data_IF_706627827542
#
_entry.id   IF_706627827542
#
_cell.length_a   1.000
_cell.length_b   1.000
_cell.length_c   1.000
_cell.angle_alpha   90.00
_cell.angle_beta   90.00
_cell.angle_gamma   90.00
#
_symmetry.space_group_name_H-M   'P 1'
#
loop_
_entity.id
_entity.type
_entity.pdbx_description
1 polymer ?
#
# COMPACT_ATOMS: atom_id res chain seq x y z
N UNK A 1 6.62 -14.74 -17.64
CA UNK A 1 5.93 -13.84 -18.66
C UNK A 1 4.62 -12.79 -18.21
N UNK A 2 4.72 -11.37 -18.63
CA UNK A 2 3.75 -10.77 -18.07
C UNK A 2 2.32 -10.50 -18.85
N UNK A 3 1.49 -11.24 -18.47
CA UNK A 3 0.30 -11.31 -18.53
C UNK A 3 -0.42 -10.04 -19.15
N UNK A 4 0.14 -10.20 -21.07
CA UNK A 4 -0.58 -8.46 -21.72
C UNK A 4 -1.80 -7.98 -21.49
N UNK A 5 -3.26 -8.85 -20.49
CA UNK A 5 -4.01 -7.90 -20.50
C UNK A 5 -4.18 -7.05 -19.50
N UNK A 6 -2.83 -6.70 -18.30
CA UNK A 6 -2.89 -5.78 -17.31
C UNK A 6 -1.88 -4.88 -18.03
N UNK A 7 -1.55 -4.44 -19.20
CA UNK A 7 -0.92 -3.80 -19.69
C UNK A 7 -1.41 -2.77 -20.67
N UNK A 8 -1.33 -1.41 -20.69
CA UNK A 8 -0.92 -0.23 -21.96
C UNK A 8 0.01 -0.09 -22.34
N UNK A 9 -0.04 0.19 -23.33
CA UNK A 9 1.67 0.54 -23.92
C UNK A 9 0.97 2.12 -25.08
N UNK A 10 2.04 2.62 -25.19
CA UNK A 10 2.06 3.66 -26.48
C UNK A 10 1.50 5.18 -25.40
N UNK A 11 1.93 6.32 -25.70
CA UNK A 11 1.83 7.67 -25.06
C UNK A 11 0.55 7.77 -25.06
N UNK A 12 -0.31 8.25 -26.36
CA UNK A 12 -1.77 8.00 -26.46
C UNK A 12 -2.47 7.25 -26.19
N UNK A 13 -2.55 6.12 -25.65
CA UNK A 13 -3.13 5.04 -24.95
C UNK A 13 -3.11 4.99 -23.57
N UNK A 14 -2.21 5.43 -23.03
CA UNK A 14 -2.00 5.89 -21.73
C UNK A 14 -2.56 7.16 -21.29
N UNK A 15 -2.31 8.47 -21.90
CA UNK A 15 -3.44 9.15 -21.61
C UNK A 15 -4.70 9.14 -21.78
N UNK A 16 -5.08 8.19 -22.90
CA UNK A 16 -6.93 7.95 -23.10
C UNK A 16 -7.24 7.04 -21.43
N UNK A 17 -6.37 6.22 -20.75
CA UNK A 17 -6.46 5.07 -19.90
C UNK A 17 -6.67 6.04 -18.84
N UNK A 18 -5.58 6.86 -18.53
CA UNK A 18 -5.69 8.23 -17.23
C UNK A 18 -6.94 9.13 -17.54
N UNK A 19 -7.71 9.52 -18.38
CA UNK A 19 -8.57 10.21 -18.79
C UNK A 19 -9.87 9.61 -18.28
N UNK A 20 -9.99 8.16 -18.86
CA UNK A 20 -11.17 7.71 -18.50
C UNK A 20 -11.22 6.90 -17.06
N UNK A 21 -10.14 7.45 -16.23
CA UNK A 21 -10.41 7.01 -14.69
C UNK A 21 -9.77 5.43 -14.97
N UNK A 22 -9.39 4.90 -15.27
CA UNK A 22 -8.32 3.38 -15.02
C UNK A 22 -7.58 3.66 -13.88
N UNK A 23 -7.79 2.40 -12.79
CA UNK A 23 -7.01 2.19 -11.87
C UNK A 23 -5.40 2.14 -12.41
N UNK A 24 -4.31 2.85 -12.45
CA UNK A 24 -3.21 2.70 -12.78
C UNK A 24 -2.05 2.07 -11.25
N UNK A 25 -1.36 1.21 -11.58
CA UNK A 25 -0.31 0.71 -10.91
C UNK A 25 0.78 1.86 -10.59
N UNK A 26 1.44 1.79 -11.96
CA UNK A 26 2.87 2.53 -12.35
C UNK A 26 3.03 2.65 -14.14
N UNK A 27 3.43 3.96 -14.24
CA UNK A 27 3.96 4.24 -15.71
C UNK A 27 5.33 3.54 -15.71
N UNK A 28 5.96 3.44 -16.55
CA UNK A 28 7.31 3.57 -16.95
C UNK A 28 7.15 4.36 -18.55
N UNK A 29 8.73 5.06 -18.31
CA UNK A 29 8.76 6.28 -18.97
C UNK A 29 10.18 6.23 -19.75
N UNK A 30 10.17 6.43 -21.01
CA UNK A 30 12.02 6.29 -21.27
C UNK A 30 12.37 7.70 -20.77
N UNK A 31 13.71 7.40 -20.36
CA UNK A 31 14.42 8.50 -19.33
C UNK A 31 14.33 9.89 -20.53
N UNK A 32 14.87 9.65 -22.07
CA UNK A 32 15.09 11.00 -22.50
C UNK A 32 13.49 11.12 -23.66
N UNK A 33 12.51 10.87 -23.20
CA UNK A 33 11.35 11.26 -24.06
C UNK A 33 11.23 12.42 -24.01
N UNK A 34 10.70 13.32 -25.20
CA UNK A 34 10.33 14.15 -25.52
C UNK A 34 9.28 14.75 -26.94
N UNK A 35 8.79 15.01 -26.53
CA UNK A 35 7.44 15.04 -27.91
C UNK A 35 6.27 15.95 -27.19
N UNK A 36 6.09 16.51 -28.10
CA UNK A 36 4.35 16.96 -27.55
C UNK A 36 2.75 16.28 -26.87
N UNK A 37 3.16 15.04 -27.38
CA UNK A 37 2.30 13.84 -26.43
C UNK A 37 2.88 13.65 -25.15
N UNK A 38 4.20 13.78 -24.90
CA UNK A 38 4.87 13.27 -23.45
C UNK A 38 4.42 14.44 -22.75
N UNK A 39 4.63 16.09 -23.33
CA UNK A 39 3.80 16.93 -22.12
C UNK A 39 2.66 16.89 -21.88
N UNK A 40 1.77 16.38 -22.80
CA UNK A 40 0.40 16.14 -22.88
C UNK A 40 0.32 15.24 -21.74
N UNK A 41 1.10 14.19 -21.79
CA UNK A 41 1.03 12.87 -20.72
C UNK A 41 1.25 13.75 -19.15
N UNK A 42 2.53 14.40 -19.09
CA UNK A 42 3.11 14.41 -17.82
C UNK A 42 1.92 15.87 -17.21
N UNK A 43 1.20 16.42 -17.80
CA UNK A 43 -0.13 17.35 -17.80
C UNK A 43 -0.91 16.80 -17.57
N UNK A 44 -1.35 15.43 -17.88
CA UNK A 44 -2.29 14.17 -17.26
C UNK A 44 -2.21 14.03 -15.95
N UNK A 45 -0.97 13.67 -15.89
CA UNK A 45 -0.59 13.36 -14.53
C UNK A 45 -0.62 13.79 -13.31
N UNK A 46 -0.22 14.90 -13.49
CA UNK A 46 -0.30 16.28 -12.41
C UNK A 46 -1.52 15.89 -11.86
N UNK A 47 -1.33 15.93 -10.09
CA UNK A 47 -2.64 15.88 -9.52
C UNK A 47 -2.45 14.11 -9.18
N UNK A 48 -2.21 13.35 -9.92
CA UNK A 48 -2.64 12.10 -9.73
C UNK A 48 -1.83 10.98 -8.57
N UNK A 49 -2.40 9.90 -7.52
CA UNK A 49 -1.33 9.06 -7.26
C UNK A 49 -0.28 8.21 -8.27
N UNK A 50 0.01 7.99 -9.91
CA UNK A 50 0.09 7.26 -10.35
C UNK A 50 1.61 7.68 -10.13
N UNK A 51 2.16 6.11 -9.71
CA UNK A 51 3.82 6.00 -9.52
C UNK A 51 4.41 6.03 -11.29
N UNK A 52 5.17 7.32 -11.60
CA UNK A 52 5.93 7.36 -12.77
C UNK A 52 7.54 7.21 -12.54
N UNK A 53 7.97 6.24 -13.05
CA UNK A 53 9.55 5.50 -13.17
C UNK A 53 9.89 6.01 -14.64
N UNK A 54 11.38 6.75 -14.93
CA UNK A 54 12.27 7.24 -15.50
C UNK A 54 13.05 5.90 -15.67
N UNK A 55 13.09 4.78 -17.03
CA UNK A 55 13.80 3.79 -17.02
C UNK A 55 14.68 4.04 -18.96
N UNK A 56 15.59 3.59 -18.47
CA UNK A 56 15.82 2.97 -19.82
C UNK A 56 15.42 2.67 -20.83
N UNK A 57 15.17 2.77 -22.05
CA UNK A 57 14.48 1.95 -23.66
C UNK A 57 14.29 0.80 -23.35
N UNK A 58 15.78 -0.26 -23.09
CA UNK A 58 15.81 -1.53 -22.85
C UNK A 58 15.04 -2.10 -21.78
N UNK A 59 14.49 -1.57 -21.20
CA UNK A 59 13.91 -2.15 -19.87
C UNK A 59 12.80 -2.06 -20.36
N UNK A 60 11.93 -1.25 -21.14
CA UNK A 60 10.30 -1.14 -22.07
C UNK A 60 11.03 -2.17 -22.80
N UNK A 61 11.83 -2.59 -23.51
CA UNK A 61 11.85 -3.35 -24.61
C UNK A 61 11.77 -4.37 -24.52
N UNK A 62 12.13 -5.13 -23.13
CA UNK A 62 12.25 -6.54 -22.14
C UNK A 62 10.86 -6.65 -21.66
N UNK A 63 9.91 -5.92 -21.53
CA UNK A 63 8.61 -6.24 -21.31
C UNK A 63 7.81 -6.08 -22.50
N UNK A 64 7.94 -5.54 -23.55
CA UNK A 64 6.92 -5.74 -24.65
C UNK A 64 7.93 -5.13 -26.17
N UNK A 65 7.69 -5.36 -27.19
CA UNK A 65 8.48 -5.61 -28.75
C UNK A 65 7.26 -4.72 -29.44
N UNK A 66 6.41 -4.19 -28.74
CA UNK A 66 4.84 -3.62 -29.64
C UNK A 66 5.62 -2.38 -29.57
N UNK A 67 4.87 -1.43 -30.64
CA UNK A 67 5.28 0.19 -30.65
C UNK A 67 4.64 1.14 -29.14
N UNK A 68 5.86 0.54 -28.31
CA UNK A 68 5.05 1.78 -27.15
C UNK A 68 5.70 2.94 -27.08
N UNK A 69 6.26 3.78 -28.03
CA UNK A 69 6.87 5.00 -28.04
C UNK A 69 7.11 5.14 -26.95
N UNK A 70 7.32 4.65 -25.59
CA UNK A 70 9.00 4.93 -24.46
C UNK A 70 7.98 4.99 -23.33
N UNK A 71 6.74 4.54 -23.52
CA UNK A 71 5.54 4.65 -22.50
C UNK A 71 4.84 2.81 -22.67
N UNK A 72 4.70 2.92 -20.99
CA UNK A 72 4.14 1.67 -20.69
C UNK A 72 3.73 1.64 -19.34
N UNK A 73 2.31 1.47 -19.40
CA UNK A 73 1.22 1.50 -17.81
C UNK A 73 0.75 0.09 -17.98
N UNK A 74 0.61 0.17 -15.83
CA UNK A 74 0.60 -1.30 -16.08
C UNK A 74 -0.95 -0.92 -15.03
N UNK A 75 -1.66 -1.80 -15.28
CA UNK A 75 -2.99 -1.81 -15.09
C UNK A 75 -3.17 -1.98 -13.66
N UNK A 76 -3.63 -1.58 -12.49
CA UNK A 76 -4.38 -2.58 -11.30
C UNK A 76 -5.22 -2.88 -11.25
N UNK A 77 -4.72 -4.37 -10.24
CA UNK A 77 -5.73 -5.40 -10.20
C UNK A 77 -7.10 -4.84 -8.98
N UNK A 78 -7.03 -3.78 -8.70
CA UNK A 78 -7.99 -3.05 -7.50
C UNK A 78 -8.14 -1.76 -8.14
N UNK A 79 -9.32 -1.58 -7.44
CA UNK A 79 -10.10 0.07 -7.33
C UNK A 79 -9.19 0.67 -5.98
N UNK A 80 -8.28 1.84 -6.16
CA UNK A 80 -7.82 2.30 -5.05
C UNK A 80 -8.74 2.78 -4.40
N UNK A 81 -8.43 3.25 -3.01
CA UNK A 81 -9.84 4.60 -2.25
C UNK A 81 -8.60 5.34 -1.49
N UNK A 82 -9.48 6.36 -1.30
CA UNK A 82 -8.79 7.24 -0.59
C UNK A 82 -8.90 6.90 1.00
N UNK A 83 -8.09 7.57 1.99
CA UNK A 83 -8.17 7.23 3.33
C UNK A 83 -9.26 8.18 3.81
N UNK A 84 -8.96 9.44 3.69
CA UNK A 84 -9.95 10.82 3.56
C UNK A 84 -11.56 10.81 3.46
N UNK A 85 -12.26 9.52 2.12
CA UNK A 85 -13.61 9.25 1.54
C UNK A 85 -13.86 8.14 2.52
N UNK A 86 -12.80 7.40 3.12
CA UNK A 86 -13.35 6.05 3.85
C UNK A 86 -13.44 6.08 5.33
N UNK A 87 -12.55 6.70 6.05
CA UNK A 87 -12.76 7.51 7.55
C UNK A 87 -13.94 7.65 7.92
N UNK A 88 -15.12 8.56 6.63
CA UNK A 88 -16.25 9.62 7.36
C UNK A 88 -17.23 8.51 7.03
N UNK A 89 -16.99 7.21 5.83
CA UNK A 89 -18.04 6.76 5.64
C UNK A 89 -18.25 5.36 6.90
N UNK A 90 -17.41 4.88 7.53
CA UNK A 90 -16.78 3.95 8.82
C UNK A 90 -17.36 4.29 9.61
N UNK A 91 -17.19 5.70 10.09
CA UNK A 91 -17.80 6.42 11.50
C UNK A 91 -19.39 6.83 11.36
N UNK A 92 -19.66 7.16 10.13
CA UNK A 92 -21.31 7.06 9.94
C UNK A 92 -21.74 5.78 9.95
N UNK A 93 -21.09 4.28 9.65
CA UNK A 93 -22.07 3.33 9.94
C UNK A 93 -21.48 2.96 11.21
N UNK A 94 -21.59 3.66 12.12
CA UNK A 94 -20.98 3.49 13.71
C UNK A 94 -19.53 2.69 13.36
N UNK A 95 -19.20 2.19 12.76
CA UNK A 95 -17.60 1.48 13.38
C UNK A 95 -16.70 2.06 13.59
N UNK A 96 -15.73 1.16 14.97
CA UNK A 96 -14.62 1.52 15.16
C UNK A 96 -13.46 0.77 14.27
N UNK A 97 -13.26 2.07 13.11
CA UNK A 97 -12.54 1.16 12.09
C UNK A 97 -10.82 0.80 12.84
N UNK A 98 -10.37 -0.41 11.84
CA UNK A 98 -9.16 -1.49 12.27
C UNK A 98 -8.22 -1.03 10.86
N UNK A 99 -7.29 -0.27 10.67
CA UNK A 99 -6.38 -0.04 9.17
C UNK A 99 -5.32 -0.48 9.85
N UNK A 100 -4.87 -0.75 8.76
CA UNK A 100 -3.25 -1.50 8.51
C UNK A 100 -2.90 -0.29 7.87
N UNK A 101 -1.53 -0.33 8.18
CA UNK A 101 -0.11 1.05 7.46
C UNK A 101 0.79 0.03 6.85
N UNK A 102 1.15 0.11 5.66
CA UNK A 102 2.05 -0.45 5.51
C UNK A 102 3.61 0.32 4.79
N UNK A 103 4.60 0.87 5.70
CA UNK A 103 5.89 1.75 5.22
C UNK A 103 7.01 0.83 4.47
N UNK A 104 6.98 1.10 3.16
CA UNK A 104 7.72 0.36 2.27
C UNK A 104 7.73 -1.09 2.01
N UNK A 105 6.70 -1.77 1.97
CA UNK A 105 6.87 -3.05 1.86
C UNK A 105 6.72 -3.30 0.35
N UNK A 106 7.15 -3.81 -0.28
CA UNK A 106 7.59 -3.94 -1.95
C UNK A 106 7.40 -5.49 -1.99
N UNK A 107 7.75 -6.46 -1.59
CA UNK A 107 7.50 -7.85 -2.03
C UNK A 107 5.84 -8.07 -2.01
N UNK A 108 5.41 -8.50 -2.94
CA UNK A 108 4.51 -9.18 -2.97
C UNK A 108 3.60 -10.35 -2.44
N UNK A 109 4.36 -11.10 -2.10
CA UNK A 109 3.78 -12.41 -1.33
C UNK A 109 3.62 -11.86 0.28
N UNK A 110 4.65 -11.01 0.88
CA UNK A 110 4.07 -10.11 2.05
C UNK A 110 3.05 -9.81 2.25
N UNK A 111 3.01 -8.82 0.95
CA UNK A 111 1.57 -7.56 0.94
C UNK A 111 0.43 -8.80 0.65
N UNK A 112 0.51 -9.63 0.06
CA UNK A 112 -0.65 -10.85 -0.52
C UNK A 112 -0.77 -11.46 1.18
N UNK A 113 0.15 -11.71 1.82
CA UNK A 113 -0.25 -12.68 3.19
C UNK A 113 -0.61 -11.80 3.91
N UNK A 114 -0.42 -10.43 4.06
CA UNK A 114 -0.88 -9.33 5.16
C UNK A 114 -2.37 -8.72 4.76
N UNK A 115 -2.46 -8.44 3.81
CA UNK A 115 -4.03 -8.42 2.71
C UNK A 115 -4.82 -9.71 2.99
N UNK A 116 -4.51 -11.04 2.82
CA UNK A 116 -5.06 -12.39 3.51
C UNK A 116 -5.76 -12.55 4.82
N UNK A 117 -4.76 -11.91 5.68
CA UNK A 117 -4.96 -11.89 7.42
C UNK A 117 -5.55 -10.56 7.44
N UNK A 118 -5.95 -9.75 6.83
CA UNK A 118 -6.39 -8.18 7.04
C UNK A 118 -8.10 -8.64 6.82
N UNK A 119 -8.21 -9.37 5.17
CA UNK A 119 -9.76 -9.76 4.97
C UNK A 119 -10.03 -11.03 6.25
N UNK A 120 -9.42 -11.82 6.64
CA UNK A 120 -9.98 -13.03 7.63
C UNK A 120 -10.16 -12.49 8.89
N UNK A 121 -9.09 -11.31 9.22
CA UNK A 121 -9.59 -10.49 10.42
C UNK A 121 -10.90 -9.11 10.30
N UNK A 122 -11.33 -9.03 9.65
CA UNK A 122 -12.54 -8.35 9.05
C UNK A 122 -11.57 -6.62 9.16
N UNK A 123 -10.00 -6.84 9.00
CA UNK A 123 -9.67 -5.15 8.81
C UNK A 123 -10.23 -4.10 7.84
N UNK A 124 -10.66 -3.05 8.41
CA UNK A 124 -11.40 -2.40 7.04
C UNK A 124 -10.83 -1.55 6.19
N UNK A 125 -9.69 -1.85 5.96
CA UNK A 125 -8.71 -0.53 4.88
C UNK A 125 -6.86 -1.00 5.08
N UNK A 126 -6.52 -1.55 3.84
CA UNK A 126 -5.52 -1.50 3.87
C UNK A 126 -4.49 0.11 3.43
N UNK A 127 -3.52 0.93 4.15
CA UNK A 127 -2.88 1.87 3.43
C UNK A 127 -1.28 1.91 2.65
N UNK A 128 -1.38 1.87 1.53
CA UNK A 128 -0.12 2.24 1.12
C UNK A 128 0.79 3.14 0.42
N UNK A 129 1.81 3.44 0.54
CA UNK A 129 2.43 4.49 -0.23
C UNK A 129 2.12 4.64 -1.90
N UNK A 130 2.11 5.49 -2.50
CA UNK A 130 2.05 5.65 -3.96
C UNK A 130 3.46 5.35 -4.31
N UNK A 131 4.63 5.72 -3.84
CA UNK A 131 5.94 5.22 -3.83
C UNK A 131 6.36 4.67 -3.38
N UNK A 132 7.51 3.18 -3.45
CA UNK A 132 7.95 2.56 -3.00
C UNK A 132 7.19 1.17 -2.22
N UNK A 133 6.27 1.64 -2.56
CA UNK A 133 5.62 0.32 -2.44
C UNK A 133 4.92 -0.65 -3.32
N UNK A 134 4.79 -1.83 -2.94
CA UNK A 134 3.58 -3.73 -4.05
C UNK A 134 3.32 -2.81 -5.25
N UNK A 135 3.00 -3.03 -5.84
CA UNK A 135 2.28 -3.30 -7.61
C UNK A 135 1.34 -4.22 -7.06
N UNK A 136 -0.30 -4.08 -7.18
CA UNK A 136 -1.10 -4.49 -6.69
C UNK A 136 -2.02 -5.08 -8.25
N UNK A 137 -1.05 -6.25 -8.79
CA UNK A 137 -1.23 -7.04 -10.05
C UNK A 137 -1.65 -8.61 -9.79
N UNK A 138 -1.96 -9.30 -10.76
CA UNK A 138 -2.15 -10.48 -10.53
C UNK A 138 -1.47 -11.77 -9.46
N UNK A 139 -0.30 -11.15 -9.20
CA UNK A 139 0.30 -12.34 -8.18
C UNK A 139 -0.09 -11.68 -6.89
N UNK A 140 -0.60 -10.49 -6.34
CA UNK A 140 -0.94 -9.65 -5.76
C UNK A 140 -2.03 -10.34 -5.40
N UNK A 141 -2.80 -10.50 -6.09
CA UNK A 141 -4.58 -11.57 -6.00
C UNK A 141 -4.57 -12.33 -5.57
N UNK A 142 -3.08 -13.28 -6.32
CA UNK A 142 -3.35 -14.74 -5.93
C UNK A 142 -2.51 -15.79 -4.64
N UNK A 143 -1.66 -14.37 -4.21
CA UNK A 143 -1.21 -14.60 -2.65
C UNK A 143 -2.11 -13.84 -1.68
N UNK A 144 -2.93 -13.28 -1.92
CA UNK A 144 -3.96 -12.74 -1.46
C UNK A 144 -5.27 -13.54 -1.12
N UNK A 145 -4.81 -14.72 -1.87
CA UNK A 145 -6.25 -15.94 -2.36
C UNK A 145 -7.62 -15.32 -2.55
N UNK A 146 -7.81 -14.33 -2.62
CA UNK A 146 -8.45 -13.20 -3.75
C UNK A 146 -9.04 -12.46 -2.73
N UNK A 147 -8.42 -12.39 -1.27
CA UNK A 147 -8.73 -11.19 -0.03
C UNK A 147 -9.18 -9.63 -1.13
N UNK A 148 -7.86 -9.50 -1.59
CA UNK A 148 -8.28 -7.98 -2.27
C UNK A 148 -9.22 -7.78 -3.36
N UNK A 149 -10.10 -8.41 -3.41
CA UNK A 149 -11.08 -8.72 -4.41
C UNK A 149 -12.56 -7.82 -3.65
N UNK A 150 -12.56 -7.61 -2.43
CA UNK A 150 -13.00 -7.12 -1.15
C UNK A 150 -12.36 -6.48 0.03
N UNK A 151 -11.18 -6.62 0.56
CA UNK A 151 -10.26 -5.57 1.30
C UNK A 151 -10.08 -4.02 0.40
N UNK A 152 -10.41 -3.13 0.59
CA UNK A 152 -10.34 -1.50 0.68
C UNK A 152 -8.64 -1.69 0.90
N UNK A 153 -7.95 -0.80 -0.56
CA UNK A 153 -6.73 -0.77 -0.36
C UNK A 153 -6.85 0.74 -1.36
N UNK A 154 -6.05 1.93 0.39
CA UNK A 154 -6.01 2.95 -0.07
C UNK A 154 -4.73 3.52 -0.27
N UNK A 155 -4.78 4.22 -0.88
CA UNK A 155 -2.98 4.22 -2.10
C UNK A 155 -2.76 6.19 -1.58
N UNK A 156 -1.78 6.58 -0.80
CA UNK A 156 -1.79 7.27 -0.12
C UNK A 156 -0.22 8.15 -1.31
N UNK A 157 -0.79 9.65 -1.11
CA UNK A 157 0.83 10.61 -1.50
C UNK A 157 2.17 10.17 -0.58
N UNK A 158 1.63 10.71 0.81
CA UNK A 158 2.00 10.50 2.09
C UNK A 158 1.77 10.06 3.39
N UNK A 159 2.63 8.81 3.74
CA UNK A 159 2.10 7.91 4.78
C UNK A 159 2.19 9.14 5.99
N UNK A 160 2.96 10.01 6.34
CA UNK A 160 2.99 10.96 7.39
C UNK A 160 2.08 11.83 7.25
N UNK A 161 1.45 12.25 6.41
CA UNK A 161 0.33 13.29 6.43
C UNK A 161 -1.24 12.21 6.14
N UNK A 162 -1.13 11.13 5.98
CA UNK A 162 -2.27 10.05 6.17
C UNK A 162 -2.09 9.76 7.73
N UNK A 163 -1.02 9.72 8.26
CA UNK A 163 -0.91 9.59 10.08
C UNK A 163 -1.76 10.58 10.57
N UNK A 164 -1.30 12.01 10.27
CA UNK A 164 -1.75 13.05 10.85
C UNK A 164 -3.08 13.00 10.58
N UNK A 165 -3.62 13.07 9.35
CA UNK A 165 -4.72 12.81 9.61
C UNK A 165 -5.91 11.75 10.13
N UNK A 166 -4.96 10.71 9.88
CA UNK A 166 -6.05 9.57 11.11
C UNK A 166 -5.85 10.13 12.34
N UNK A 167 -4.94 10.44 13.20
CA UNK A 167 -4.66 11.51 14.41
C UNK A 167 -5.99 12.05 14.66
N UNK A 168 -5.98 13.20 13.76
CA UNK A 168 -6.67 14.21 13.71
C UNK A 168 -7.89 13.39 13.89
N UNK A 169 -8.76 12.19 13.23
CA UNK A 169 -10.09 11.62 13.35
C UNK A 169 -10.51 10.90 14.38
N UNK A 170 -9.54 11.11 15.59
CA UNK A 170 -9.28 9.90 16.70
C UNK A 170 -9.14 8.59 16.10
N UNK A 171 -8.01 8.24 15.60
CA UNK A 171 -7.39 7.12 15.07
C UNK A 171 -5.85 7.22 16.00
N UNK A 172 -6.27 6.18 17.05
CA UNK A 172 -4.28 5.39 17.42
C UNK A 172 -4.00 4.81 16.90
N UNK A 173 -2.49 4.99 16.55
CA UNK A 173 -0.92 4.73 16.19
C UNK A 173 -0.51 4.43 16.39
N UNK A 174 -0.44 2.56 16.47
CA UNK A 174 0.72 1.34 17.04
C UNK A 174 1.55 1.48 16.03
N UNK A 175 2.47 1.10 16.29
CA UNK A 175 4.20 0.58 15.60
C UNK A 175 4.62 -0.19 15.79
N UNK A 176 4.51 -1.27 15.46
CA UNK A 176 5.40 -2.69 15.17
C UNK A 176 6.76 -2.31 14.66
N UNK A 177 8.26 -2.34 15.89
CA UNK A 177 9.08 -1.89 16.07
C UNK A 177 10.00 -2.55 16.75
N UNK A 178 10.85 -3.33 16.77
CA UNK A 178 11.62 -3.67 17.85
C UNK A 178 12.38 -3.41 18.85
N UNK A 179 12.28 -1.84 18.85
CA UNK A 179 12.18 -0.33 19.47
C UNK A 179 11.29 -0.13 20.53
N UNK A 180 10.37 -1.11 20.35
CA UNK A 180 8.90 -1.01 21.29
C UNK A 180 8.68 -0.79 22.49
N UNK A 181 8.56 -0.10 23.10
CA UNK A 181 8.62 0.42 24.86
C UNK A 181 7.83 -1.02 25.33
N UNK A 182 7.33 -1.58 25.33
CA UNK A 182 6.63 -2.99 25.65
C UNK A 182 6.06 -3.75 24.70
N UNK A 183 5.72 -5.00 25.16
CA UNK A 183 5.32 -5.81 24.14
C UNK A 183 3.91 -5.53 23.81
N UNK A 184 3.34 -6.27 22.34
CA UNK A 184 2.53 -6.17 21.97
C UNK A 184 1.16 -6.33 22.52
N UNK A 185 1.06 -7.18 23.20
CA UNK A 185 -0.17 -7.49 24.46
C UNK A 185 -0.65 -6.48 25.60
N UNK A 186 0.44 -5.43 25.35
CA UNK A 186 -0.03 -4.26 26.46
C UNK A 186 -0.47 -3.05 26.02
N UNK A 187 -0.78 -2.68 25.15
CA UNK A 187 -1.51 -1.74 24.02
C UNK A 187 -2.90 -2.03 23.92
N UNK A 188 -3.10 -0.56 23.95
CA UNK A 188 -4.71 -1.33 24.20
C UNK A 188 -5.55 -0.94 22.73
N UNK A 189 -6.10 -1.95 21.92
CA UNK A 189 -6.17 -2.11 20.45
C UNK A 189 -8.00 -2.24 20.44
N UNK A 190 -8.46 -1.69 21.55
CA UNK A 190 -9.76 -0.83 21.24
C UNK A 190 -9.95 0.78 20.66
N UNK A 191 -11.28 0.35 19.79
CA UNK A 191 -11.56 1.79 19.46
C UNK A 191 -10.48 2.14 17.96
N UNK A 192 -10.95 3.39 17.00
CA UNK A 192 -10.69 3.38 15.72
C UNK A 192 -9.19 3.60 16.19
N UNK A 193 -7.94 2.62 15.60
CA UNK A 193 -6.96 2.48 15.23
C UNK A 193 -6.34 2.16 14.06
N UNK A 194 -5.16 2.45 13.79
CA UNK A 194 -3.91 2.03 12.64
C UNK A 194 -2.89 1.16 13.06
N UNK A 195 -2.48 0.01 12.80
CA UNK A 195 -1.35 -0.49 12.86
C UNK A 195 0.02 -0.48 11.73
N UNK A 196 0.33 0.31 12.04
CA UNK A 196 1.70 0.47 11.13
C UNK A 196 3.17 -0.46 10.90
N UNK A 197 3.00 -1.21 9.93
CA UNK A 197 4.36 -2.34 9.83
C UNK A 197 5.10 -1.27 8.95
N UNK A 198 6.77 -1.92 9.34
CA UNK A 198 7.84 -1.22 8.62
C UNK A 198 7.99 -2.06 7.57
N UNK A 199 9.31 -1.98 6.93
CA UNK A 199 10.01 -2.17 5.90
C UNK A 199 10.80 -3.73 6.37
N UNK A 200 11.23 -4.99 6.19
CA UNK A 200 11.68 -6.14 6.92
C UNK A 200 13.39 -5.27 7.27
N UNK A 201 14.07 -4.30 6.26
CA UNK A 201 15.20 -4.32 6.60
C UNK A 201 15.52 -2.87 6.90
N UNK A 202 14.57 -1.87 6.93
CA UNK A 202 14.51 -0.81 7.75
C UNK A 202 13.43 -0.53 8.47
N UNK A 203 12.57 -1.34 9.20
CA UNK A 203 11.27 -0.95 9.89
C UNK A 203 10.41 0.72 9.47
N UNK A 204 9.53 1.04 9.96
CA UNK A 204 8.58 1.67 10.23
C UNK A 204 9.83 3.25 9.75
N UNK A 205 9.50 4.01 9.15
CA UNK A 205 10.54 4.88 9.08
C UNK A 205 10.14 6.05 9.96
N UNK A 206 11.46 6.99 10.41
CA UNK A 206 11.64 8.02 11.49
C UNK A 206 10.63 8.24 11.41
N UNK A 207 10.41 9.21 10.21
CA UNK A 207 9.10 10.33 10.62
C UNK A 207 8.09 9.89 10.65
N UNK A 208 7.48 8.71 10.32
CA UNK A 208 6.25 8.26 10.46
C UNK A 208 6.60 7.47 12.21
N UNK A 209 7.30 6.98 12.58
CA UNK A 209 7.18 6.31 14.13
C UNK A 209 7.18 7.77 15.17
N UNK A 210 7.78 8.74 14.80
CA UNK A 210 7.71 9.94 15.21
C UNK A 210 6.22 10.59 15.84
N UNK A 211 5.28 10.17 14.55
CA UNK A 211 3.63 10.46 14.82
C UNK A 211 3.18 9.12 15.63
N UNK A 212 3.32 8.02 15.45
CA UNK A 212 3.01 7.33 16.69
C UNK A 212 2.89 7.06 17.85
N UNK A 213 1.29 7.06 18.28
CA UNK A 213 1.16 7.38 19.97
C UNK A 213 1.79 6.33 20.54
N UNK A 214 1.93 4.61 20.20
CA UNK A 214 2.70 3.63 20.87
C UNK A 214 3.41 2.78 20.01
N UNK A 215 4.32 2.10 20.22
CA UNK A 215 5.44 1.52 20.17
C UNK A 215 5.70 -0.02 20.62
N UNK A 216 5.37 -0.84 20.16
CA UNK A 216 5.38 -2.13 21.03
C UNK A 216 6.32 -3.17 19.95
N UNK A 217 6.85 -3.85 20.53
CA UNK A 217 7.19 -4.80 19.84
C UNK A 217 7.11 -6.55 20.28
N UNK A 218 6.94 -7.49 19.72
CA UNK A 218 6.78 -9.00 19.41
C UNK A 218 8.05 -9.89 20.24
N UNK A 219 8.28 -10.24 21.36
CA UNK A 219 9.33 -10.90 21.65
C UNK A 219 10.15 -11.71 21.14
N UNK A 220 11.31 -11.86 20.92
CA UNK A 220 12.51 -12.33 20.35
C UNK A 220 12.99 -13.59 21.42
N UNK A 221 12.78 -14.61 21.94
CA UNK A 221 13.35 -15.55 22.14
C UNK A 221 14.33 -16.38 22.23
N UNK A 222 14.70 -16.18 20.49
CA UNK A 222 15.35 -17.04 19.71
C UNK A 222 16.73 -16.14 19.35
N UNK A 223 17.44 -16.63 18.87
CA UNK A 223 18.64 -16.12 17.84
C UNK A 223 18.63 -14.94 16.76
N UNK A 224 17.31 -15.29 16.32
CA UNK A 224 17.01 -14.53 14.91
C UNK A 224 16.35 -13.44 15.40
N UNK A 225 16.46 -12.35 15.15
CA UNK A 225 16.17 -11.22 15.57
C UNK A 225 15.15 -10.50 15.49
N UNK A 226 14.46 -11.09 14.27
CA UNK A 226 13.14 -10.19 13.49
C UNK A 226 12.14 -11.61 12.71
N UNK A 227 10.92 -11.33 12.93
CA UNK A 227 9.94 -12.07 12.22
C UNK A 227 10.12 -11.70 10.93
N UNK A 228 9.49 -12.66 9.98
CA UNK A 228 8.41 -12.17 8.51
C UNK A 228 7.78 -11.12 8.59
N UNK A 229 7.20 -10.17 8.48
CA UNK A 229 6.47 -8.72 8.17
C UNK A 229 5.12 -9.27 8.45
N UNK A 230 4.95 -10.19 7.06
CA UNK A 230 3.79 -10.74 7.34
C UNK A 230 3.24 -11.81 9.03
N UNK A 231 4.26 -12.45 9.01
CA UNK A 231 3.79 -13.37 10.44
C UNK A 231 3.96 -12.38 11.43
N UNK A 232 4.93 -11.09 11.60
CA UNK A 232 4.35 -10.08 12.71
C UNK A 232 3.08 -9.22 13.10
N UNK A 233 2.58 -8.88 11.35
CA UNK A 233 1.29 -8.44 11.41
C UNK A 233 0.09 -9.14 11.70
N UNK A 234 0.33 -10.55 11.60
CA UNK A 234 -0.69 -11.21 11.84
C UNK A 234 -0.60 -11.55 13.16
N UNK A 235 0.33 -11.59 14.15
CA UNK A 235 0.12 -11.65 15.90
C UNK A 235 -0.45 -10.08 16.12
N UNK A 236 -0.03 -9.16 15.55
CA UNK A 236 -0.42 -7.69 15.96
C UNK A 236 -2.48 -7.45 15.50
N UNK A 237 -2.52 -8.06 14.59
CA UNK A 237 -3.66 -7.74 13.78
C UNK A 237 -4.49 -8.82 14.94
N UNK A 238 -4.25 -10.04 15.49
CA UNK A 238 -4.85 -11.42 16.12
C UNK A 238 -4.76 -10.30 17.19
N UNK A 239 -4.10 -9.88 17.81
CA UNK A 239 -4.67 -8.94 19.26
C UNK A 239 -5.35 -8.55 19.64
N UNK A 240 -5.12 -7.56 18.36
CA UNK A 240 -6.54 -6.54 17.71
C UNK A 240 -7.88 -7.12 17.69
N UNK A 241 -8.09 -8.24 16.75
CA UNK A 241 -9.27 -8.90 17.24
C UNK A 241 -9.66 -9.40 18.49
N UNK A 242 -8.84 -9.51 19.02
CA UNK A 242 -8.82 -10.62 20.57
C UNK A 242 -9.45 -9.87 21.57
N UNK A 243 -8.81 -8.20 21.74
CA UNK A 243 -9.67 -7.45 22.24
C UNK A 243 -10.68 -6.62 22.43
N UNK A 244 -11.10 -6.96 20.67
CA UNK A 244 -11.72 -6.36 20.15
C UNK A 244 -13.55 -6.94 20.24
N UNK A 245 -13.11 -8.07 20.60
CA UNK A 245 -14.16 -8.92 20.70
C UNK A 245 -14.62 -9.64 22.46
N UNK A 246 -13.97 -9.24 23.16
CA UNK A 246 -14.07 -9.49 24.42
C UNK A 246 -14.49 -8.27 25.57
#
# INVERSE_FOLDING_TARGET
>A
MVDNSEMIFGVRAVIEAIQAGKDIDKILVKKDIQSDLSKELFAVLKGTLIPVQRVPVERINRITRKNHQGVVAFISSVTYQKTEDLVPFLFEQGKNPLFVMLDGITDVRNFGAIARTCECAAVDAVIIPAKNSVTVNADAMKTSAGALHTLPVCREHSLKETLQYLKNSGFRIVAATEKGDYDYDKADYTGPMCIIMGAEDKGVSYDNLALCDEWVKIPMLGTIESLNVSVAAGILIYEAVKQRNN
#
